data_IF_760801576854
#
_entry.id   IF_760801576854
#
_cell.length_a   1.000
_cell.length_b   1.000
_cell.length_c   1.000
_cell.angle_alpha   90.00
_cell.angle_beta   90.00
_cell.angle_gamma   90.00
#
_symmetry.space_group_name_H-M   'P 1'
#
loop_
_entity.id
_entity.type
_entity.pdbx_description
1 polymer ?
#
# COMPACT_ATOMS: atom_id res chain seq x y z
N UNK A 1 -9.44 -25.43 -8.39
CA UNK A 1 -8.02 -25.39 -7.86
C UNK A 1 -7.25 -24.53 -7.55
N UNK A 2 -6.36 -25.20 -6.39
CA UNK A 2 -6.05 -24.12 -4.93
C UNK A 2 -5.39 -23.14 -5.59
N UNK A 3 -4.88 -21.96 -5.40
CA UNK A 3 -3.84 -21.24 -5.40
C UNK A 3 -2.99 -20.75 -3.91
N UNK A 4 -1.52 -20.69 -4.42
CA UNK A 4 -1.18 -19.97 -3.17
C UNK A 4 -0.92 -18.63 -2.92
N UNK A 5 -0.72 -17.96 -1.88
CA UNK A 5 -0.75 -16.49 -1.69
C UNK A 5 0.73 -16.71 -0.96
N UNK A 6 1.72 -15.91 -1.37
CA UNK A 6 2.75 -15.56 -0.83
C UNK A 6 2.91 -14.30 -0.24
N UNK A 7 3.26 -14.06 1.00
CA UNK A 7 3.63 -12.64 1.80
C UNK A 7 4.68 -12.75 2.35
N UNK A 8 5.80 -11.73 1.99
CA UNK A 8 6.81 -11.87 2.41
C UNK A 8 6.66 -10.34 3.31
N UNK A 9 7.00 -10.64 4.18
CA UNK A 9 7.45 -9.50 5.36
C UNK A 9 8.92 -8.56 5.32
N UNK A 10 8.81 -7.59 4.48
CA UNK A 10 10.21 -6.87 4.35
C UNK A 10 11.51 -6.66 5.29
N UNK A 11 10.52 -6.54 6.57
CA UNK A 11 11.16 -6.18 7.43
C UNK A 11 10.77 -7.21 8.55
N UNK A 12 10.38 -8.42 8.28
CA UNK A 12 10.25 -9.47 9.24
C UNK A 12 9.08 -9.37 10.13
N UNK A 13 8.60 -7.81 10.21
CA UNK A 13 7.42 -7.14 10.86
C UNK A 13 6.26 -7.57 10.18
N UNK A 14 5.42 -8.45 11.13
CA UNK A 14 3.77 -8.39 10.58
C UNK A 14 2.81 -7.10 9.94
N UNK A 15 3.23 -5.84 10.69
CA UNK A 15 2.64 -4.64 10.85
C UNK A 15 3.44 -3.43 10.10
N UNK A 16 4.58 -4.13 9.43
CA UNK A 16 5.56 -3.21 8.42
C UNK A 16 5.39 -3.18 7.06
N UNK A 17 6.15 -3.37 6.06
CA UNK A 17 5.77 -3.18 4.75
C UNK A 17 6.09 -4.67 4.64
N UNK A 18 4.90 -4.98 4.00
CA UNK A 18 4.33 -6.77 3.22
C UNK A 18 4.12 -6.23 1.47
N UNK A 19 4.78 -7.66 1.40
CA UNK A 19 4.30 -7.55 -0.67
C UNK A 19 3.99 -8.80 -0.51
N UNK A 20 2.68 -9.17 -1.57
CA UNK A 20 2.30 -10.80 -1.86
C UNK A 20 2.13 -10.44 -2.71
N UNK A 21 2.32 -12.16 -3.46
CA UNK A 21 2.17 -12.61 -4.78
C UNK A 21 1.46 -13.70 -5.00
N UNK A 22 0.53 -14.02 -5.82
CA UNK A 22 -0.39 -15.12 -6.42
C UNK A 22 -0.10 -15.96 -7.11
N UNK A 23 -0.10 -17.35 -6.75
CA UNK A 23 0.63 -18.10 -7.71
C UNK A 23 -0.06 -18.36 -9.53
N UNK A 24 0.96 -17.91 -10.23
CA UNK A 24 0.45 -17.83 -11.75
C UNK A 24 -0.74 -16.79 -12.08
N UNK A 25 0.06 -15.18 -10.91
CA UNK A 25 -0.64 -14.25 -10.93
C UNK A 25 0.62 -13.40 -11.26
N UNK A 26 0.74 -12.54 -12.74
CA UNK A 26 2.32 -12.17 -12.80
C UNK A 26 2.37 -10.49 -11.93
N UNK A 27 1.05 -9.89 -11.07
CA UNK A 27 1.12 -8.87 -10.29
C UNK A 27 1.37 -9.17 -9.30
N UNK A 28 1.52 -8.30 -8.33
CA UNK A 28 2.10 -7.82 -7.10
C UNK A 28 1.13 -7.09 -6.36
N UNK A 29 1.19 -7.48 -5.36
CA UNK A 29 0.61 -6.01 -3.88
C UNK A 29 1.14 -6.02 -3.09
N UNK A 30 0.95 -5.10 -2.71
CA UNK A 30 2.07 -4.14 -1.26
C UNK A 30 1.44 -3.84 -0.79
N UNK A 31 1.60 -3.72 0.54
CA UNK A 31 1.23 -3.48 1.87
C UNK A 31 2.02 -1.86 2.55
N UNK A 32 1.92 -0.78 2.57
CA UNK A 32 2.72 -0.13 2.87
C UNK A 32 1.90 1.04 4.21
N UNK A 33 2.20 0.98 5.29
CA UNK A 33 2.19 1.53 6.23
C UNK A 33 2.45 3.31 6.29
N UNK A 34 1.56 4.15 6.60
CA UNK A 34 1.77 5.07 6.36
C UNK A 34 2.83 5.71 6.81
N UNK A 35 3.21 5.15 8.48
CA UNK A 35 4.20 5.44 9.21
C UNK A 35 5.99 4.94 8.43
N UNK A 36 5.42 4.36 7.68
CA UNK A 36 6.73 3.68 6.47
C UNK A 36 6.59 3.93 5.27
N UNK A 37 6.19 4.66 4.83
CA UNK A 37 6.20 5.65 3.95
C UNK A 37 7.19 6.29 3.20
N UNK A 38 8.51 6.54 4.22
CA UNK A 38 9.72 6.89 3.62
C UNK A 38 10.61 6.08 3.73
N UNK A 39 10.17 4.70 4.17
CA UNK A 39 11.49 3.56 3.60
C UNK A 39 10.60 3.13 2.38
N UNK A 40 9.89 3.71 1.49
CA UNK A 40 9.79 2.87 0.08
C UNK A 40 10.07 3.50 -0.89
N UNK A 41 10.65 5.00 -0.51
CA UNK A 41 11.62 6.00 -1.37
C UNK A 41 12.52 4.93 -2.36
N UNK A 42 13.20 4.19 -1.64
CA UNK A 42 14.55 3.36 -2.59
C UNK A 42 14.07 2.26 -3.53
N UNK A 43 12.95 1.70 -2.99
CA UNK A 43 12.27 0.80 -3.63
C UNK A 43 11.93 0.63 -4.87
N UNK A 44 12.52 -0.32 -5.77
CA UNK A 44 11.89 0.08 -7.25
C UNK A 44 10.69 0.06 -8.21
N UNK A 45 10.39 -1.29 -7.21
CA UNK A 45 8.56 -1.84 -7.01
C UNK A 45 8.11 -0.36 -6.71
N UNK A 46 7.96 -0.09 -5.83
CA UNK A 46 6.94 1.24 -5.95
C UNK A 46 7.22 2.87 -5.93
N UNK A 47 8.40 2.58 -7.51
CA UNK A 47 8.60 3.99 -8.11
C UNK A 47 8.07 3.52 -9.73
N UNK A 48 7.01 2.45 -9.55
CA UNK A 48 6.38 1.87 -10.82
C UNK A 48 4.73 2.80 -10.98
N UNK A 49 3.99 2.32 -12.65
CA UNK A 49 2.90 2.72 -12.01
C UNK A 49 2.43 1.39 -10.96
N UNK A 50 1.10 1.63 -10.27
CA UNK A 50 0.17 1.18 -9.79
C UNK A 50 -1.72 1.74 -9.84
N UNK A 51 -2.11 0.85 -9.31
CA UNK A 51 -3.40 1.61 -8.84
C UNK A 51 -3.29 1.26 -7.25
N UNK A 52 -4.01 2.13 -6.59
CA UNK A 52 -3.77 1.76 -4.87
C UNK A 52 -5.32 2.54 -3.77
N UNK A 53 -5.16 1.65 -3.07
CA UNK A 53 -6.19 1.97 -2.23
C UNK A 53 -5.72 3.00 -0.88
N UNK A 54 -5.92 4.05 -0.49
CA UNK A 54 -5.53 4.25 1.07
C UNK A 54 -6.81 4.14 1.61
N UNK A 55 -6.25 3.38 2.82
CA UNK A 55 -7.35 3.14 3.85
C UNK A 55 -7.34 3.55 5.62
N UNK A 56 -8.05 4.20 5.62
CA UNK A 56 -7.78 4.66 7.38
C UNK A 56 -9.15 5.06 7.94
N UNK A 57 -9.73 5.75 9.16
CA UNK A 57 -10.56 6.72 9.71
C UNK A 57 -10.61 8.16 8.97
N UNK A 58 -11.29 8.84 9.32
CA UNK A 58 -11.52 10.20 9.32
C UNK A 58 -11.42 10.93 10.98
N UNK A 59 -11.96 10.30 11.76
CA UNK A 59 -11.54 10.55 13.29
C UNK A 59 -11.94 9.23 13.90
N UNK A 60 -11.45 9.16 14.99
CA UNK A 60 -11.37 7.87 15.79
C UNK A 60 -13.00 7.80 15.93
N UNK A 61 -13.92 8.48 16.23
CA UNK A 61 -15.46 8.45 16.26
C UNK A 61 -15.96 7.41 15.04
N UNK A 62 -15.06 7.33 13.96
CA UNK A 62 -16.06 7.23 12.47
C UNK A 62 -16.23 5.49 12.89
N UNK A 63 -17.48 5.35 12.64
CA UNK A 63 -17.63 3.69 13.06
C UNK A 63 -17.22 2.69 11.57
N UNK A 64 -17.10 3.67 10.35
CA UNK A 64 -16.47 2.66 9.32
C UNK A 64 -15.18 3.22 8.68
N UNK A 65 -14.36 2.35 8.32
CA UNK A 65 -12.94 3.00 7.42
C UNK A 65 -13.41 3.94 5.96
N UNK A 66 -12.84 4.89 6.06
CA UNK A 66 -12.66 5.69 4.89
C UNK A 66 -11.66 4.52 3.55
N UNK A 67 -12.17 4.44 2.06
CA UNK A 67 -10.99 4.41 1.42
C UNK A 67 -10.82 5.12 0.46
N UNK A 68 -10.14 5.75 0.28
CA UNK A 68 -9.69 6.22 -1.49
C UNK A 68 -8.90 5.45 -2.47
N UNK A 69 -9.87 5.15 -3.83
CA UNK A 69 -9.04 4.66 -4.43
C UNK A 69 -8.45 5.56 -5.81
N UNK A 70 -6.94 5.25 -6.37
CA UNK A 70 -6.42 6.01 -7.21
C UNK A 70 -5.42 5.40 -7.84
N UNK A 71 -5.28 5.92 -9.11
CA UNK A 71 -3.81 5.60 -10.20
C UNK A 71 -2.61 6.33 -9.52
N UNK A 72 -1.22 5.80 -10.29
CA UNK A 72 -0.20 6.83 -10.41
C UNK A 72 0.65 6.04 -11.13
N UNK A 73 1.51 6.92 -12.08
CA UNK A 73 2.96 6.32 -12.94
C UNK A 73 3.33 6.25 -11.84
N UNK A 74 3.73 7.25 -10.55
CA UNK A 74 4.85 6.80 -9.86
C UNK A 74 4.29 6.57 -8.62
N UNK A 75 3.87 5.71 -7.78
CA UNK A 75 3.18 5.32 -6.81
C UNK A 75 3.85 6.20 -5.59
N UNK A 76 5.46 6.19 -5.15
CA UNK A 76 5.94 6.90 -4.17
C UNK A 76 5.43 8.30 -4.56
N UNK A 77 5.67 9.12 -5.55
CA UNK A 77 5.42 10.62 -5.53
C UNK A 77 4.07 10.75 -5.01
N UNK A 78 2.95 9.43 -5.81
CA UNK A 78 1.60 10.21 -5.77
C UNK A 78 1.25 9.54 -3.92
N UNK A 79 1.69 9.14 -3.42
CA UNK A 79 1.66 8.52 -1.72
C UNK A 79 2.20 10.20 -0.74
N UNK A 80 3.24 10.40 -1.66
CA UNK A 80 3.89 11.25 -0.84
C UNK A 80 2.94 13.08 -0.93
N UNK A 81 2.36 13.21 -2.15
CA UNK A 81 1.24 14.27 -2.25
C UNK A 81 0.12 13.98 -1.55
N UNK A 82 -0.10 12.64 -1.27
CA UNK A 82 -1.30 11.96 -0.44
C UNK A 82 -1.15 12.43 0.93
N UNK A 83 -0.03 11.99 1.51
CA UNK A 83 0.83 12.17 2.97
C UNK A 83 0.84 13.60 3.25
N UNK A 84 0.62 14.59 2.57
CA UNK A 84 0.83 16.59 3.05
C UNK A 84 -0.68 16.53 2.58
N UNK A 85 -1.79 15.79 2.13
CA UNK A 85 -3.21 16.08 2.04
C UNK A 85 -4.62 15.39 2.68
N UNK A 86 -3.93 14.41 2.98
CA UNK A 86 -5.21 13.81 3.39
C UNK A 86 -4.47 12.71 4.69
N UNK A 87 -5.36 12.92 6.00
CA UNK A 87 -5.43 12.58 6.88
C UNK A 87 -5.44 11.55 7.86
N UNK A 88 -7.00 10.97 6.82
CA UNK A 88 -7.51 9.72 7.13
C UNK A 88 -6.66 8.53 7.64
N UNK A 89 -5.77 8.41 6.31
CA UNK A 89 -5.36 7.10 5.85
C UNK A 89 -4.26 6.31 6.41
N UNK A 90 -3.93 5.70 7.09
CA UNK A 90 -3.09 4.99 7.58
C UNK A 90 -2.48 3.76 7.18
N UNK A 91 -2.81 2.83 6.02
CA UNK A 91 -2.28 2.13 5.24
C UNK A 91 -2.79 2.58 3.89
N UNK A 92 -1.50 1.76 2.83
CA UNK A 92 -2.19 1.92 1.95
C UNK A 92 -1.96 0.46 1.11
N UNK A 93 -2.52 0.15 0.19
CA UNK A 93 -2.43 -1.20 -0.77
C UNK A 93 -2.54 -0.54 -1.92
N UNK A 94 -1.30 -1.36 -2.41
CA UNK A 94 -1.04 -0.75 -4.23
C UNK A 94 -1.23 -2.43 -5.20
N UNK A 95 -1.63 -2.51 -5.94
CA UNK A 95 -1.37 -3.51 -7.20
C UNK A 95 -1.05 -2.81 -8.17
N UNK A 96 0.26 -3.94 -8.71
CA UNK A 96 1.19 -3.68 -9.77
C UNK A 96 1.45 -5.04 -10.76
#
# INVERSE_FOLDING_TARGET
MAKTIKIFLVAGEPNGLKAAELSNWVGQAIVIPRNKLKDIKQRPDCNKPAVYFLVGKENEEALLSTAYIGEAENLWNRLTTHDNSKDFWRTTLCFQ
#
